data_IF_481457049043
#
_entry.id   IF_481457049043
#
_cell.length_a   1.000
_cell.length_b   1.000
_cell.length_c   1.000
_cell.angle_alpha   90.00
_cell.angle_beta   90.00
_cell.angle_gamma   90.00
#
_symmetry.space_group_name_H-M   'P 1'
#
loop_
_entity.id
_entity.type
_entity.pdbx_description
1 polymer ?
#
# COMPACT_ATOMS: atom_id res chain seq x y z
N UNK A 1 2.10 1.08 -3.08
CA UNK A 1 2.00 0.53 -2.05
C UNK A 1 0.73 -0.37 -2.28
N UNK A 2 0.38 -1.46 -1.12
CA UNK A 2 -0.97 -1.96 -1.63
C UNK A 2 -2.22 -2.39 -0.80
N UNK A 3 -3.16 -2.77 -1.08
CA UNK A 3 -3.91 -2.20 0.46
C UNK A 3 -4.25 -1.01 0.97
N UNK A 4 -5.14 -0.67 2.08
CA UNK A 4 -5.08 0.03 2.91
C UNK A 4 -3.67 0.87 2.97
N UNK A 5 -2.74 0.84 2.42
CA UNK A 5 -1.64 1.41 3.08
C UNK A 5 -0.61 2.60 1.65
N UNK A 6 -0.53 3.54 2.42
CA UNK A 6 -0.16 4.55 1.63
C UNK A 6 1.77 4.84 1.80
N UNK A 7 2.65 5.76 0.55
CA UNK A 7 3.95 6.20 0.96
C UNK A 7 3.59 7.28 1.73
N UNK A 8 4.93 7.44 2.81
CA UNK A 8 4.39 9.03 3.70
C UNK A 8 6.20 9.34 3.73
N UNK A 9 6.28 10.47 3.33
CA UNK A 9 7.64 10.71 4.03
C UNK A 9 8.35 11.46 4.88
N UNK A 10 7.66 10.76 6.13
CA UNK A 10 8.40 11.05 7.04
C UNK A 10 8.94 9.45 7.53
N UNK A 11 9.00 8.21 6.67
CA UNK A 11 9.18 6.68 6.72
C UNK A 11 10.18 7.10 5.34
N UNK A 12 11.44 6.37 5.79
CA UNK A 12 12.87 6.22 5.12
C UNK A 12 13.19 4.49 5.09
N UNK A 13 12.96 3.92 4.11
CA UNK A 13 13.76 2.35 4.07
C UNK A 13 15.21 2.24 4.54
N UNK A 14 15.74 1.09 4.57
CA UNK A 14 17.03 1.37 4.97
C UNK A 14 17.94 1.05 3.46
N UNK A 15 17.19 0.33 2.22
CA UNK A 15 17.79 0.16 1.10
C UNK A 15 17.61 1.16 0.53
N UNK A 16 18.41 2.00 -0.08
CA UNK A 16 18.26 2.82 -1.14
C UNK A 16 17.43 2.68 -2.21
N UNK A 17 16.48 3.08 -2.96
CA UNK A 17 15.94 3.33 -3.94
C UNK A 17 14.47 2.27 -4.10
N UNK A 18 14.42 2.06 -2.31
CA UNK A 18 13.21 1.20 -2.11
C UNK A 18 12.10 2.31 -1.67
N UNK A 19 10.92 1.82 -1.52
CA UNK A 19 9.69 3.04 -1.66
C UNK A 19 8.83 2.18 -0.43
N UNK A 20 9.00 2.79 1.07
CA UNK A 20 8.33 2.34 1.81
C UNK A 20 7.08 2.86 1.81
N UNK A 21 5.89 1.83 2.17
CA UNK A 21 4.32 1.61 2.37
C UNK A 21 4.46 0.97 4.01
N UNK A 22 3.30 2.02 4.45
CA UNK A 22 2.97 1.88 5.66
C UNK A 22 1.54 2.04 5.47
N UNK A 23 0.36 1.51 6.55
CA UNK A 23 -1.09 1.51 6.70
C UNK A 23 -1.59 2.88 7.07
N UNK A 24 -2.49 3.04 6.17
CA UNK A 24 -3.10 4.62 6.79
C UNK A 24 -3.48 4.93 7.77
N UNK A 25 -3.68 4.55 8.59
CA UNK A 25 -3.70 4.11 9.70
C UNK A 25 -2.40 4.73 10.55
N UNK A 26 -1.29 4.01 10.42
CA UNK A 26 0.16 4.32 10.80
C UNK A 26 0.09 5.83 10.67
N UNK A 27 0.15 6.20 9.46
CA UNK A 27 0.16 7.83 9.23
C UNK A 27 -0.65 8.47 9.86
N UNK A 28 -2.08 8.46 9.95
CA UNK A 28 -2.79 8.93 10.94
C UNK A 28 -2.40 9.26 12.37
N UNK A 29 -1.84 7.76 12.76
CA UNK A 29 -1.60 8.12 14.38
C UNK A 29 -0.37 8.72 13.98
N UNK A 30 0.87 9.02 13.48
CA UNK A 30 1.89 9.69 13.20
C UNK A 30 2.05 11.05 13.20
N UNK A 31 1.23 11.39 12.09
CA UNK A 31 0.58 13.09 12.13
C UNK A 31 -0.09 13.46 13.65
N UNK A 32 -1.14 12.91 14.17
CA UNK A 32 -1.48 13.56 15.17
C UNK A 32 -0.24 13.22 16.72
N UNK A 33 0.42 12.34 16.65
CA UNK A 33 1.39 12.83 17.18
C UNK A 33 2.19 13.62 17.14
N UNK A 34 2.60 14.24 15.96
CA UNK A 34 3.79 15.18 15.59
C UNK A 34 2.39 16.12 15.56
N UNK A 35 1.68 16.63 15.90
CA UNK A 35 0.43 17.64 15.84
C UNK A 35 0.69 17.99 17.99
N UNK A 36 0.60 16.91 18.50
CA UNK A 36 0.55 16.73 19.68
C UNK A 36 1.91 17.15 20.37
N UNK A 37 2.88 17.48 19.81
CA UNK A 37 4.22 17.66 20.42
C UNK A 37 4.90 16.57 21.47
N UNK A 38 4.35 15.44 21.49
CA UNK A 38 4.60 14.30 22.39
C UNK A 38 5.66 13.65 21.36
N UNK A 39 6.97 13.18 22.65
CA UNK A 39 8.21 12.34 22.16
C UNK A 39 7.64 11.15 21.34
N UNK A 40 8.10 10.71 20.81
CA UNK A 40 8.48 9.52 20.11
C UNK A 40 9.10 7.86 21.08
N UNK A 41 9.42 8.66 22.00
CA UNK A 41 9.65 7.00 23.24
C UNK A 41 8.56 6.50 23.82
N UNK A 42 7.42 7.32 23.45
CA UNK A 42 6.56 6.46 24.14
C UNK A 42 5.58 5.33 23.21
N UNK A 43 5.85 5.24 22.24
CA UNK A 43 5.00 4.24 21.54
C UNK A 43 6.40 2.74 21.58
N UNK A 44 5.88 2.16 22.20
CA UNK A 44 6.31 0.72 23.05
C UNK A 44 6.20 0.16 21.41
N UNK A 45 7.17 -0.85 20.83
CA UNK A 45 6.97 -1.88 19.83
C UNK A 45 6.00 -2.53 20.71
N UNK A 46 4.80 -3.14 19.94
CA UNK A 46 3.91 -4.29 20.33
C UNK A 46 4.74 -5.22 19.70
N UNK A 47 5.73 -5.78 21.13
CA UNK A 47 6.25 -7.41 21.13
C UNK A 47 5.46 -7.78 20.70
N UNK A 48 5.56 -8.41 19.45
CA UNK A 48 5.17 -9.75 18.83
C UNK A 48 5.49 -10.32 19.88
N UNK A 49 5.02 -11.39 21.15
CA UNK A 49 4.61 -11.89 21.85
C UNK A 49 3.81 -13.61 21.08
N UNK A 50 5.12 -14.17 21.31
CA UNK A 50 4.19 -15.33 20.57
C UNK A 50 3.21 -16.00 21.29
N UNK A 51 2.16 -16.09 21.33
CA UNK A 51 1.06 -16.45 21.97
C UNK A 51 0.10 -17.35 20.73
N UNK A 52 0.47 -18.58 20.74
CA UNK A 52 -0.23 -19.68 20.01
C UNK A 52 -1.95 -19.70 20.94
N UNK A 53 -3.12 -18.83 20.86
CA UNK A 53 -3.75 -18.67 20.55
C UNK A 53 -4.68 -19.00 19.15
N UNK A 54 -5.36 -20.28 19.42
CA UNK A 54 -6.56 -20.81 17.83
C UNK A 54 -7.56 -19.45 18.37
N UNK A 55 -6.89 -18.23 17.86
CA UNK A 55 -8.50 -17.38 17.45
C UNK A 55 -8.39 -17.38 15.78
N UNK A 56 -9.59 -17.46 15.67
CA UNK A 56 -9.89 -17.55 13.99
C UNK A 56 -10.07 -15.88 13.99
N UNK A 57 -9.05 -15.55 12.77
CA UNK A 57 -8.61 -14.85 12.35
C UNK A 57 -10.08 -14.30 11.82
N UNK A 58 -11.03 -13.56 12.32
CA UNK A 58 -12.22 -12.70 11.76
C UNK A 58 -11.64 -11.79 10.57
N UNK A 59 -10.87 -12.35 9.75
CA UNK A 59 -10.87 -11.03 8.87
C UNK A 59 -11.71 -9.97 8.79
N UNK A 60 -11.78 -9.11 9.42
CA UNK A 60 -12.36 -7.53 9.76
C UNK A 60 -13.24 -7.49 8.09
N UNK A 61 -14.71 -7.73 7.76
CA UNK A 61 -15.39 -7.57 6.98
C UNK A 61 -15.12 -5.80 6.24
N UNK A 62 -14.54 -5.28 6.03
CA UNK A 62 -14.82 -4.10 5.86
C UNK A 62 -13.74 -2.78 4.88
N UNK A 63 -12.57 -3.30 4.79
CA UNK A 63 -11.27 -2.13 4.20
C UNK A 63 -10.63 -2.51 3.08
N UNK A 64 -11.80 -3.31 2.04
CA UNK A 64 -10.78 -3.70 0.75
C UNK A 64 -11.86 -2.77 -0.21
N UNK A 65 -11.68 -1.70 -0.83
CA UNK A 65 -12.74 -1.29 -1.66
C UNK A 65 -11.99 -1.04 -3.02
N UNK A 66 -12.71 -2.11 -4.07
CA UNK A 66 -12.28 -1.73 -5.38
C UNK A 66 -12.15 -0.14 -6.27
N UNK A 67 -11.43 -0.43 -6.80
CA UNK A 67 -11.17 0.86 -8.14
C UNK A 67 -11.07 1.99 -7.82
N UNK A 68 -10.29 2.46 -6.42
CA UNK A 68 -9.41 3.50 -5.62
C UNK A 68 -8.29 3.47 -5.89
N UNK A 69 -8.03 4.37 -7.09
CA UNK A 69 -6.03 4.73 -7.42
C UNK A 69 -5.19 5.40 -6.85
N UNK A 70 -4.33 5.03 -6.01
CA UNK A 70 -3.07 5.68 -5.40
C UNK A 70 -2.69 6.68 -5.87
N UNK A 71 -2.31 7.28 -5.06
CA UNK A 71 -1.57 8.93 -5.18
C UNK A 71 -2.57 9.84 -5.70
N UNK A 72 -2.65 11.38 -5.11
CA UNK A 72 -3.83 11.93 -5.39
C UNK A 72 -3.74 12.51 -6.80
N UNK A 73 -5.04 12.76 -6.91
CA UNK A 73 -5.42 13.14 -8.59
C UNK A 73 -4.69 14.85 -8.88
N UNK A 74 -3.42 14.22 -9.85
CA UNK A 74 -3.04 15.56 -10.70
C UNK A 74 -4.11 15.27 -11.93
N UNK A 75 -5.36 16.75 -12.20
CA UNK A 75 -5.70 16.71 -13.16
C UNK A 75 -5.16 17.64 -14.29
N UNK A 76 -4.44 16.76 -14.98
CA UNK A 76 -3.86 16.82 -16.18
C UNK A 76 -4.44 17.05 -17.83
N UNK A 77 -4.04 17.80 -18.56
CA UNK A 77 -4.77 18.12 -19.87
C UNK A 77 -5.25 17.03 -20.33
N UNK A 78 -4.85 17.27 -21.91
CA UNK A 78 -4.86 16.28 -22.74
C UNK A 78 -3.39 15.57 -22.92
N UNK A 79 -3.52 14.28 -22.82
CA UNK A 79 -2.28 13.62 -22.59
C UNK A 79 -1.86 12.96 -23.91
N UNK A 80 -0.57 13.27 -24.83
CA UNK A 80 0.11 12.51 -25.84
C UNK A 80 1.25 11.75 -25.51
N UNK A 81 1.08 10.18 -25.60
CA UNK A 81 1.80 9.93 -25.03
C UNK A 81 2.27 8.91 -23.52
N UNK A 82 1.41 9.43 -23.14
CA UNK A 82 1.28 9.09 -21.94
C UNK A 82 2.35 9.34 -20.73
N UNK A 83 2.42 9.08 -19.66
CA UNK A 83 3.51 8.79 -18.40
C UNK A 83 3.93 7.81 -17.83
N UNK A 84 5.07 7.38 -17.26
CA UNK A 84 5.28 6.38 -16.48
C UNK A 84 4.68 7.18 -15.27
N UNK A 85 3.46 5.79 -14.44
CA UNK A 85 2.74 5.51 -13.47
C UNK A 85 3.82 5.84 -12.01
N UNK A 86 3.61 6.30 -10.79
CA UNK A 86 3.97 5.80 -9.64
C UNK A 86 3.75 4.48 -9.18
N UNK A 87 4.70 3.81 -8.18
CA UNK A 87 4.58 2.67 -8.09
C UNK A 87 3.47 2.68 -7.05
N UNK A 88 2.15 1.64 -7.79
CA UNK A 88 1.12 1.69 -6.49
C UNK A 88 -0.13 2.70 -7.30
N UNK A 89 0.10 3.27 -8.27
CA UNK A 89 -0.83 4.63 -8.77
C UNK A 89 -2.03 3.49 -9.66
N UNK A 90 -2.19 2.51 -9.89
CA UNK A 90 -2.77 1.67 -10.50
C UNK A 90 -2.97 0.40 -9.59
N UNK A 91 -3.43 -0.16 -8.35
CA UNK A 91 -3.18 -1.42 -7.44
C UNK A 91 -3.57 -2.19 -7.95
N UNK A 92 -4.45 -2.23 -9.09
CA UNK A 92 -5.31 -3.34 -9.65
C UNK A 92 -4.76 -3.71 -10.52
N UNK A 93 -3.41 -3.18 -11.47
CA UNK A 93 -2.70 -3.62 -12.49
C UNK A 93 -1.80 -4.72 -12.04
N UNK A 94 -1.84 -5.76 -13.54
CA UNK A 94 -1.81 -7.02 -12.92
C UNK A 94 -0.66 -7.70 -14.25
N UNK A 95 0.78 -7.98 -14.32
CA UNK A 95 1.39 -8.65 -15.38
C UNK A 95 1.22 -10.03 -15.35
N UNK A 96 1.04 -10.90 -16.70
CA UNK A 96 1.12 -12.41 -16.93
C UNK A 96 2.24 -12.28 -17.79
N UNK A 97 3.04 -13.24 -16.48
CA UNK A 97 4.41 -13.68 -16.87
C UNK A 97 4.12 -14.53 -16.88
N UNK A 98 5.26 -15.42 -18.38
CA UNK A 98 5.62 -17.18 -17.93
C UNK A 98 6.58 -17.82 -17.68
N UNK A 99 6.38 -18.52 -17.35
CA UNK A 99 7.28 -19.68 -16.87
C UNK A 99 8.59 -19.65 -17.07
N UNK A 100 9.23 -18.62 -18.15
CA UNK A 100 10.64 -18.12 -18.51
C UNK A 100 10.50 -16.55 -18.02
N UNK A 101 9.91 -15.95 -17.17
CA UNK A 101 9.70 -14.98 -16.57
C UNK A 101 9.75 -13.71 -17.73
N UNK A 102 8.87 -13.88 -18.75
CA UNK A 102 8.91 -13.01 -20.31
C UNK A 102 7.04 -12.28 -19.86
N UNK A 103 7.37 -11.25 -20.01
CA UNK A 103 5.74 -10.50 -20.04
C UNK A 103 5.02 -11.07 -20.99
N UNK A 104 3.96 -11.17 -21.63
CA UNK A 104 3.18 -11.59 -22.08
C UNK A 104 1.89 -10.50 -22.36
N UNK A 105 1.27 -10.44 -20.94
CA UNK A 105 -0.15 -9.59 -21.09
C UNK A 105 -0.31 -8.53 -19.47
N UNK A 106 -0.92 -7.51 -20.21
CA UNK A 106 -1.67 -6.61 -18.79
C UNK A 106 -2.84 -7.99 -18.13
N UNK A 107 -3.34 -7.40 -16.88
CA UNK A 107 -4.90 -7.85 -16.64
C UNK A 107 -4.92 -6.98 -15.47
N UNK A 108 -6.09 -7.23 -14.95
CA UNK A 108 -6.99 -6.15 -13.76
C UNK A 108 -7.35 -7.00 -12.10
N UNK A 109 -6.60 -6.71 -11.73
CA UNK A 109 -7.25 -7.75 -10.20
C UNK A 109 -9.13 -7.14 -10.36
N UNK A 110 -9.99 -7.91 -10.20
CA UNK A 110 -11.25 -7.70 -10.06
C UNK A 110 -11.86 -8.72 -8.60
N UNK A 111 -11.05 -9.55 -8.23
CA UNK A 111 -11.22 -9.73 -6.63
C UNK A 111 -10.18 -10.64 -5.99
N UNK A 112 -10.06 -11.61 -4.83
CA UNK A 112 -8.67 -11.82 -3.97
C UNK A 112 -7.97 -12.64 -4.35
N UNK A 113 -9.25 -13.69 -5.68
CA UNK A 113 -8.29 -14.89 -6.29
C UNK A 113 -8.80 -14.63 -7.74
N UNK A 114 -9.39 -13.35 -8.48
CA UNK A 114 -9.42 -13.23 -9.82
C UNK A 114 -8.96 -11.94 -10.50
N UNK A 115 -8.31 -12.76 -11.84
CA UNK A 115 -7.87 -11.87 -12.51
C UNK A 115 -8.71 -11.33 -14.07
N UNK A 116 -8.89 -10.31 -14.61
CA UNK A 116 -9.68 -10.02 -15.90
C UNK A 116 -8.48 -9.84 -16.97
#
# INVERSE_FOLDING_TARGET
CFGNSAIYNGFRCEEEGTLCCTPVEHIENYEEHLQSGRPLDLIKPIESSKEETTQEVTRRPGMYVCGIKGNQRRKTGRVVGGKSSVPGEWCWQVALINAKNQYLCGGALIGSRWVL
#
